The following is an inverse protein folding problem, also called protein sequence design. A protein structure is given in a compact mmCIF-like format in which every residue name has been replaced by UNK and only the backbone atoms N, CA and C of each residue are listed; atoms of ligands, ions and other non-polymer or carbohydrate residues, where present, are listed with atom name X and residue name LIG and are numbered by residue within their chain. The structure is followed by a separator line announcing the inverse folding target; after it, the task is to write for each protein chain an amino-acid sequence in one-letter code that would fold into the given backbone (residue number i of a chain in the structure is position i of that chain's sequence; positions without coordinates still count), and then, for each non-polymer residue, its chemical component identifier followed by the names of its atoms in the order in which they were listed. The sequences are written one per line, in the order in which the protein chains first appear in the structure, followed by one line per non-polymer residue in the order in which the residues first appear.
data_IF_373947176874
#
_entry.id   IF_373947176874
#
_cell.length_a   1.000
_cell.length_b   1.000
_cell.length_c   1.000
_cell.angle_alpha   90.00
_cell.angle_beta   90.00
_cell.angle_gamma   90.00
#
_symmetry.space_group_name_H-M   'P 1'
#
loop_
_entity.id
_entity.type
_entity.pdbx_description
1 polymer ?
#
# COMPACT_ATOMS: atom_id res chain seq x y z
N UNK A 1 -20.37 24.63 -16.68
CA UNK A 1 -20.92 23.38 -17.67
C UNK A 1 -21.28 22.13 -16.67
N UNK A 2 -22.09 21.81 -16.67
CA UNK A 2 -22.68 20.52 -15.97
C UNK A 2 -23.24 19.29 -16.88
N UNK A 3 -22.71 17.98 -16.37
CA UNK A 3 -23.33 17.03 -16.12
C UNK A 3 -24.70 16.46 -15.81
N UNK A 4 -25.28 15.92 -16.94
CA UNK A 4 -26.62 15.69 -16.88
C UNK A 4 -26.91 14.28 -16.87
N UNK A 5 -27.37 13.35 -15.96
CA UNK A 5 -27.78 11.70 -16.74
C UNK A 5 -28.66 12.10 -17.81
N UNK A 6 -28.84 10.97 -18.32
CA UNK A 6 -30.12 11.55 -19.85
C UNK A 6 -31.56 10.06 -19.28
N UNK A 7 -32.52 10.85 -19.11
CA UNK A 7 -33.60 10.46 -18.10
C UNK A 7 -33.58 10.49 -16.66
N UNK A 8 -34.20 9.77 -16.22
CA UNK A 8 -34.64 10.35 -14.50
C UNK A 8 -33.78 9.12 -13.93
N UNK A 9 -32.62 10.42 -13.38
CA UNK A 9 -31.89 9.54 -12.95
C UNK A 9 -32.02 8.72 -11.57
N UNK A 10 -33.04 8.87 -11.19
CA UNK A 10 -33.18 7.33 -9.71
C UNK A 10 -33.29 6.25 -11.03
N UNK A 11 -34.31 6.76 -11.49
CA UNK A 11 -34.30 4.82 -12.54
C UNK A 11 -33.32 4.77 -12.81
N UNK A 12 -32.64 5.35 -13.80
CA UNK A 12 -31.24 4.59 -14.07
C UNK A 12 -30.16 4.67 -13.50
N UNK A 13 -30.08 5.30 -12.25
CA UNK A 13 -29.28 4.64 -10.96
C UNK A 13 -29.60 3.29 -10.93
N UNK A 14 -30.72 2.68 -10.67
CA UNK A 14 -31.48 1.61 -9.89
C UNK A 14 -31.12 0.65 -10.96
N UNK A 15 -31.32 1.03 -12.55
CA UNK A 15 -30.89 0.25 -13.53
C UNK A 15 -29.04 -0.44 -13.71
N UNK A 16 -28.83 0.55 -13.27
CA UNK A 16 -27.39 0.76 -13.14
C UNK A 16 -26.14 0.92 -12.05
N UNK A 17 -26.30 0.93 -11.13
CA UNK A 17 -25.00 1.96 -9.42
C UNK A 17 -23.86 2.15 -10.37
N UNK A 18 -23.38 1.04 -11.05
CA UNK A 18 -22.07 2.17 -11.87
C UNK A 18 -22.16 3.54 -12.47
N UNK A 19 -23.52 4.07 -12.56
CA UNK A 19 -23.71 5.21 -13.26
C UNK A 19 -23.23 6.26 -12.45
N UNK A 20 -23.55 6.11 -11.21
CA UNK A 20 -23.32 7.06 -10.03
C UNK A 20 -21.40 7.64 -10.22
N UNK A 21 -20.95 6.44 -10.18
CA UNK A 21 -19.20 6.49 -10.11
C UNK A 21 -18.22 6.98 -12.08
N UNK A 22 -19.88 6.86 -12.87
CA UNK A 22 -19.47 7.41 -14.33
C UNK A 22 -19.91 8.61 -13.94
N UNK A 23 -20.90 9.29 -12.97
CA UNK A 23 -21.17 10.47 -12.85
C UNK A 23 -20.02 11.47 -12.35
N UNK A 24 -19.39 10.89 -11.14
CA UNK A 24 -18.07 11.54 -10.52
C UNK A 24 -16.75 11.39 -11.22
N UNK A 25 -16.36 10.50 -12.62
CA UNK A 25 -15.11 10.53 -13.49
C UNK A 25 -15.30 11.40 -14.37
N UNK A 26 -16.72 11.89 -14.72
CA UNK A 26 -16.81 12.36 -15.77
C UNK A 26 -17.00 14.09 -14.97
N UNK A 27 -17.70 13.90 -14.47
CA UNK A 27 -17.63 15.62 -13.40
C UNK A 27 -15.78 15.78 -13.14
N UNK A 28 -15.16 15.24 -12.38
CA UNK A 28 -13.67 15.43 -12.70
C UNK A 28 -12.91 15.62 -13.85
N UNK A 29 -13.00 14.24 -15.00
CA UNK A 29 -12.57 14.20 -16.02
C UNK A 29 -12.69 15.66 -16.66
N UNK A 30 -13.55 16.35 -16.73
CA UNK A 30 -14.43 17.61 -17.80
C UNK A 30 -13.93 18.82 -17.12
N UNK A 31 -13.63 18.55 -15.59
CA UNK A 31 -13.96 20.02 -14.83
C UNK A 31 -15.33 20.30 -14.59
N UNK A 32 -16.20 19.91 -14.95
CA UNK A 32 -17.72 19.67 -14.93
C UNK A 32 -18.78 19.65 -13.59
N UNK A 33 -19.57 20.23 -13.48
CA UNK A 33 -20.35 20.13 -12.12
C UNK A 33 -21.62 18.79 -12.62
N UNK A 34 -21.43 18.07 -11.59
CA UNK A 34 -23.22 16.98 -11.58
C UNK A 34 -24.11 18.30 -11.32
N UNK A 35 -25.39 17.94 -12.49
CA UNK A 35 -26.20 18.62 -12.20
C UNK A 35 -27.26 18.62 -11.23
N UNK A 36 -27.94 19.01 -10.45
CA UNK A 36 -28.81 19.20 -8.90
C UNK A 36 -29.46 17.70 -9.08
N UNK A 37 -30.52 17.24 -10.07
CA UNK A 37 -31.37 16.44 -10.31
C UNK A 37 -30.46 15.00 -10.33
N UNK A 38 -29.47 15.26 -11.25
CA UNK A 38 -28.78 14.14 -11.61
C UNK A 38 -27.68 14.00 -9.89
N UNK A 39 -27.82 14.60 -9.15
CA UNK A 39 -26.44 14.89 -8.02
C UNK A 39 -27.51 14.36 -6.87
N UNK A 40 -28.77 14.82 -6.64
CA UNK A 40 -29.51 14.07 -5.72
C UNK A 40 -29.89 13.01 -4.74
N UNK A 41 -30.23 12.15 -5.64
CA UNK A 41 -30.51 10.41 -5.56
C UNK A 41 -29.12 9.57 -5.11
N UNK A 42 -27.64 10.08 -5.51
CA UNK A 42 -26.46 9.39 -5.64
C UNK A 42 -26.19 8.77 -4.06
N UNK A 43 -26.46 9.83 -2.98
CA UNK A 43 -26.25 9.77 -1.55
C UNK A 43 -27.32 8.56 -0.75
N UNK A 44 -28.68 8.81 -1.60
CA UNK A 44 -29.62 7.95 -1.15
C UNK A 44 -29.56 6.15 -1.96
N UNK A 45 -29.10 6.26 -3.11
CA UNK A 45 -29.04 5.16 -3.92
C UNK A 45 -27.62 4.38 -3.46
N UNK A 46 -26.58 5.15 -2.79
CA UNK A 46 -25.22 4.42 -2.74
C UNK A 46 -25.03 3.11 -2.04
N UNK A 47 -26.19 2.41 -1.30
CA UNK A 47 -26.19 1.30 -0.78
C UNK A 47 -26.21 0.39 -1.84
N UNK A 48 -26.69 0.41 -3.25
CA UNK A 48 -27.07 -0.51 -4.33
C UNK A 48 -25.54 -0.67 -5.02
N UNK A 49 -24.48 0.12 -4.66
CA UNK A 49 -23.07 -0.47 -4.89
C UNK A 49 -22.67 -1.65 -4.38
N UNK A 50 -23.13 -2.31 -3.34
CA UNK A 50 -23.16 -3.51 -2.50
C UNK A 50 -23.08 -4.82 -3.76
N UNK A 51 -24.21 -4.41 -4.71
CA UNK A 51 -24.12 -5.24 -5.44
C UNK A 51 -23.70 -5.58 -6.59
N UNK A 52 -22.54 -4.78 -6.83
CA UNK A 52 -22.16 -5.21 -7.85
C UNK A 52 -20.98 -5.79 -7.92
N UNK A 53 -20.40 -6.61 -9.19
CA UNK A 53 -19.31 -7.62 -8.62
C UNK A 53 -18.32 -7.19 -8.17
N UNK A 54 -17.19 -7.73 -8.02
CA UNK A 54 -16.16 -6.92 -6.85
C UNK A 54 -15.22 -7.28 -8.31
N UNK A 55 -14.96 -7.71 -9.40
CA UNK A 55 -14.30 -7.72 -10.58
C UNK A 55 -14.61 -6.64 -11.31
N UNK A 56 -15.98 -6.00 -11.71
CA UNK A 56 -16.16 -4.81 -11.90
C UNK A 56 -16.05 -3.54 -11.44
N UNK A 57 -16.02 -3.49 -9.77
CA UNK A 57 -15.21 -2.38 -9.21
C UNK A 57 -14.07 -2.36 -9.43
N UNK A 58 -13.06 -3.63 -9.73
CA UNK A 58 -11.57 -2.87 -9.82
C UNK A 58 -11.51 -2.75 -10.85
N UNK A 59 -12.25 -2.88 -11.87
CA UNK A 59 -12.70 -1.88 -13.13
C UNK A 59 -12.98 -0.51 -13.18
N UNK A 60 -13.52 -0.34 -12.42
CA UNK A 60 -14.30 1.32 -12.18
C UNK A 60 -13.15 1.80 -11.08
N UNK A 61 -12.39 1.08 -10.49
CA UNK A 61 -11.09 1.80 -9.62
C UNK A 61 -10.25 2.19 -10.26
N UNK A 62 -9.51 1.17 -11.34
CA UNK A 62 -8.84 1.52 -12.85
C UNK A 62 -9.24 3.15 -13.34
N UNK A 63 -10.38 3.24 -13.62
CA UNK A 63 -11.08 4.38 -14.39
C UNK A 63 -10.95 5.58 -13.20
N UNK A 64 -11.21 5.31 -12.02
CA UNK A 64 -11.41 6.46 -11.11
C UNK A 64 -9.81 7.28 -10.93
N UNK A 65 -8.87 5.85 -10.13
CA UNK A 65 -7.46 6.07 -9.57
C UNK A 65 -6.21 5.97 -10.48
N UNK A 66 -6.65 5.77 -11.98
CA UNK A 66 -5.39 5.85 -12.89
C UNK A 66 -5.26 6.54 -14.15
N UNK A 67 -6.55 7.78 -13.87
CA UNK A 67 -6.72 8.54 -14.52
C UNK A 67 -6.16 9.83 -14.96
N UNK A 68 -5.17 9.94 -13.76
CA UNK A 68 -4.76 11.20 -12.97
C UNK A 68 -5.76 12.44 -12.74
N UNK A 69 -6.85 11.78 -11.84
CA UNK A 69 -8.01 12.62 -11.32
C UNK A 69 -7.91 11.98 -10.13
N UNK A 70 -7.07 10.96 -9.36
CA UNK A 70 -7.47 10.46 -8.09
C UNK A 70 -7.92 11.05 -6.97
N UNK A 71 -6.82 11.69 -6.35
CA UNK A 71 -7.69 12.90 -5.25
C UNK A 71 -9.21 13.57 -5.50
N UNK A 72 -9.17 14.18 -6.52
CA UNK A 72 -10.37 14.40 -6.77
C UNK A 72 -12.19 13.78 -6.45
N UNK A 73 -11.35 12.87 -7.65
CA UNK A 73 -12.38 11.62 -7.25
C UNK A 73 -12.69 10.68 -6.22
N UNK A 74 -11.43 10.47 -4.99
CA UNK A 74 -11.55 9.93 -3.89
C UNK A 74 -12.28 11.10 -2.74
N UNK A 75 -12.13 12.50 -2.90
CA UNK A 75 -12.90 13.71 -2.41
C UNK A 75 -14.76 12.76 -3.04
N UNK A 76 -14.56 13.13 -4.09
CA UNK A 76 -16.54 13.15 -4.28
C UNK A 76 -16.76 11.64 -3.69
N UNK A 77 -16.07 10.42 -4.19
CA UNK A 77 -16.47 9.16 -3.45
C UNK A 77 -16.94 9.35 -1.92
N UNK A 78 -16.77 10.08 -1.38
CA UNK A 78 -16.35 10.56 0.33
C UNK A 78 -17.45 10.83 0.32
N UNK A 79 -17.71 12.10 -0.25
CA UNK A 79 -18.61 13.14 0.01
C UNK A 79 -19.96 12.56 -0.83
N UNK A 80 -20.15 11.33 -1.09
CA UNK A 80 -21.48 10.66 -1.86
C UNK A 80 -21.48 9.02 -1.14
N UNK A 81 -20.47 9.52 0.04
CA UNK A 81 -20.85 7.51 0.84
C UNK A 81 -20.48 6.68 -0.03
N UNK A 82 -19.89 6.98 -1.45
CA UNK A 82 -19.28 5.85 -2.21
C UNK A 82 -18.35 5.12 -2.24
N UNK A 83 -17.23 5.76 -0.97
CA UNK A 83 -15.57 5.19 -1.16
C UNK A 83 -15.64 4.04 -0.29
N UNK A 84 -16.84 4.00 0.78
CA UNK A 84 -17.10 2.53 1.53
C UNK A 84 -17.12 1.28 0.66
N UNK A 85 -18.00 1.13 -0.23
CA UNK A 85 -17.81 0.28 -1.29
C UNK A 85 -16.81 -0.19 -1.94
N UNK A 86 -15.96 0.66 -2.27
CA UNK A 86 -14.40 0.05 -2.52
C UNK A 86 -13.59 -0.10 -1.13
N UNK A 87 -13.74 0.15 -0.60
CA UNK A 87 -12.62 0.32 0.47
C UNK A 87 -13.16 0.12 2.33
N UNK A 88 -14.02 -0.57 2.53
CA UNK A 88 -15.18 -0.61 3.84
C UNK A 88 -14.27 -0.38 5.16
N UNK A 89 -13.12 -0.78 5.31
CA UNK A 89 -12.17 -1.22 6.26
C UNK A 89 -11.30 0.29 6.60
N UNK A 90 -11.18 0.67 5.18
CA UNK A 90 -10.20 2.26 4.72
C UNK A 90 -11.44 3.25 5.35
N UNK A 91 -12.07 3.39 4.83
CA UNK A 91 -13.24 4.38 4.72
C UNK A 91 -14.22 4.11 6.53
N UNK A 92 -14.21 2.91 7.61
CA UNK A 92 -14.09 2.98 8.68
C UNK A 92 -13.77 3.83 9.19
N UNK A 93 -12.54 2.95 9.28
CA UNK A 93 -11.05 4.00 9.78
C UNK A 93 -10.57 5.17 9.69
N UNK A 94 -10.80 6.02 8.58
CA UNK A 94 -11.27 7.65 8.47
C UNK A 94 -12.40 8.48 8.91
N UNK A 95 -13.76 7.32 8.88
CA UNK A 95 -14.60 7.77 10.19
C UNK A 95 -14.56 7.74 10.94
N UNK A 96 -13.81 6.83 12.12
CA UNK A 96 -13.09 6.90 13.04
C UNK A 96 -12.53 7.82 13.21
N UNK A 97 -11.85 8.21 12.87
CA UNK A 97 -10.44 9.04 12.86
C UNK A 97 -9.54 8.33 13.85
N UNK A 98 -9.71 6.82 13.61
CA UNK A 98 -8.51 6.31 14.46
C UNK A 98 -6.98 6.95 13.59
N UNK A 99 -6.61 6.92 12.71
CA UNK A 99 -5.51 7.19 12.32
C UNK A 99 -5.44 8.80 11.68
N UNK A 100 -4.95 9.99 12.19
CA UNK A 100 -5.68 11.54 11.99
C UNK A 100 -5.13 11.52 10.43
N UNK A 101 -3.39 11.36 10.35
CA UNK A 101 -3.27 11.15 9.25
C UNK A 101 -3.36 10.51 8.07
N UNK A 102 -4.44 9.63 7.99
CA UNK A 102 -4.39 8.49 7.24
C UNK A 102 -5.05 9.08 5.91
N UNK A 103 -6.07 10.17 5.91
CA UNK A 103 -6.56 11.17 4.84
C UNK A 103 -5.32 11.42 4.03
N UNK A 104 -4.63 12.12 4.66
CA UNK A 104 -3.21 12.69 4.30
C UNK A 104 -2.45 11.64 3.30
N UNK A 105 -2.09 10.63 4.00
CA UNK A 105 -1.39 9.71 3.32
C UNK A 105 -1.98 8.69 1.71
N UNK A 106 -2.96 8.33 2.12
CA UNK A 106 -3.61 8.36 0.87
C UNK A 106 -3.71 9.77 -0.05
N UNK A 107 -4.28 10.68 0.02
CA UNK A 107 -4.21 11.85 -0.70
C UNK A 107 -2.85 11.92 -0.99
N UNK A 108 -1.72 12.01 -0.38
CA UNK A 108 -0.20 12.30 -1.03
C UNK A 108 0.11 11.19 -2.34
N UNK A 109 -0.48 9.70 -1.48
CA UNK A 109 -0.46 8.31 -2.49
C UNK A 109 -0.95 8.63 -4.05
N UNK A 110 -2.26 9.61 -4.07
CA UNK A 110 -2.84 9.61 -5.27
C UNK A 110 -2.26 10.93 -5.78
N UNK A 111 -1.52 12.37 -5.45
CA UNK A 111 -1.10 13.00 -5.91
C UNK A 111 0.29 12.83 -6.98
N UNK A 112 1.23 11.82 -5.85
CA UNK A 112 2.03 11.08 -6.72
C UNK A 112 1.64 10.05 -7.75
N UNK A 113 0.92 9.64 -7.84
CA UNK A 113 0.30 8.90 -8.61
C UNK A 113 -0.55 10.07 -9.93
N UNK A 114 -1.14 10.65 -9.24
CA UNK A 114 -1.31 11.60 -10.63
C UNK A 114 -0.74 12.94 -11.40
N UNK A 115 0.43 12.86 -10.34
CA UNK A 115 1.73 13.30 -11.13
C UNK A 115 2.39 12.75 -11.87
N UNK A 116 2.14 11.44 -11.55
CA UNK A 116 3.20 10.61 -12.67
C UNK A 116 2.06 10.15 -13.82
N UNK A 117 0.79 9.87 -13.86
CA UNK A 117 0.23 10.11 -15.25
C UNK A 117 -0.60 10.61 -16.01
N UNK A 118 -0.40 11.70 -15.55
CA UNK A 118 -0.34 13.34 -16.54
C UNK A 118 0.76 13.72 -16.83
N UNK A 119 2.09 12.96 -16.56
CA UNK A 119 3.75 13.27 -17.08
C UNK A 119 3.94 12.31 -17.86
N UNK A 120 2.71 10.86 -18.49
CA UNK A 120 3.17 10.19 -18.97
C UNK A 120 4.48 9.05 -18.65
N UNK A 121 3.97 8.61 -16.83
CA UNK A 121 5.08 8.27 -16.50
C UNK A 121 4.53 6.62 -16.01
N UNK A 122 4.98 5.74 -15.63
CA UNK A 122 4.36 4.40 -15.78
C UNK A 122 4.39 4.29 -14.78
N UNK A 123 2.64 3.62 -13.68
CA UNK A 123 2.01 3.68 -13.09
C UNK A 123 1.61 1.90 -12.83
N UNK A 124 1.83 1.81 -11.83
CA UNK A 124 1.14 0.71 -11.36
C UNK A 124 -0.09 0.64 -9.90
N UNK A 125 -1.66 -0.12 -10.57
CA UNK A 125 -2.55 0.30 -8.88
C UNK A 125 -1.92 -0.46 -8.24
N UNK A 126 -1.40 -1.68 -8.16
CA UNK A 126 -0.67 -2.21 -6.89
C UNK A 126 -0.35 -0.98 -5.68
N UNK A 127 0.29 0.08 -5.87
CA UNK A 127 1.12 0.40 -4.85
C UNK A 127 -0.19 1.56 -4.60
N UNK A 128 -0.87 2.19 -5.36
CA UNK A 128 -2.67 2.84 -4.93
C UNK A 128 -2.54 1.94 -4.04
N UNK A 129 -2.99 0.43 -4.30
CA UNK A 129 -3.89 -0.37 -3.31
C UNK A 129 -2.60 -1.13 -2.03
N UNK A 130 -1.56 -0.96 -2.29
CA UNK A 130 -0.46 -0.90 -1.04
C UNK A 130 -1.01 0.33 0.09
N UNK A 131 -1.13 1.38 -0.48
CA UNK A 131 -1.01 2.82 0.34
C UNK A 131 -2.42 3.13 0.74
N UNK A 132 -3.60 2.76 0.36
CA UNK A 132 -5.25 2.04 0.86
C UNK A 132 -5.18 1.43 2.22
N UNK A 133 -4.17 0.39 2.07
CA UNK A 133 -4.80 -0.83 2.86
C UNK A 133 -3.30 -1.11 3.73
N UNK A 134 -2.28 -0.09 3.73
CA UNK A 134 -1.56 0.34 4.67
C UNK A 134 -1.63 0.39 6.21
N UNK A 135 -2.68 0.98 7.11
CA UNK A 135 -3.04 1.65 8.13
C UNK A 135 -3.69 0.03 8.51
N UNK A 136 -4.53 0.01 7.55
CA UNK A 136 -5.53 -1.64 8.27
C UNK A 136 -4.71 -3.06 8.25
N UNK A 137 -3.77 -2.70 7.72
CA UNK A 137 -2.36 -3.87 7.60
C UNK A 137 -1.60 -3.87 8.65
N UNK A 138 -1.10 -2.33 9.31
CA UNK A 138 -1.03 -2.46 10.18
C UNK A 138 -1.58 -2.68 11.95
N UNK A 139 -2.98 -2.17 11.89
CA UNK A 139 -3.87 -2.30 12.95
C UNK A 139 -3.97 -4.08 12.92
N UNK A 140 -4.00 -4.46 12.21
CA UNK A 140 -4.33 -5.82 11.77
C UNK A 140 -2.98 -6.47 12.71
N UNK A 141 -1.47 -6.77 11.99
CA UNK A 141 -0.40 -6.87 12.73
C UNK A 141 -0.46 -6.37 14.00
N UNK A 142 -0.55 -5.70 14.62
CA UNK A 142 -0.73 -5.47 16.16
C UNK A 142 -1.65 -6.08 16.49
N UNK A 143 -2.68 -6.60 15.89
CA UNK A 143 -4.11 -7.05 16.80
C UNK A 143 -3.12 -8.27 17.14
N UNK A 144 -2.80 -8.87 16.09
CA UNK A 144 -2.30 -10.54 16.48
C UNK A 144 -0.81 -10.76 16.97
N UNK A 145 0.24 -9.50 16.90
CA UNK A 145 1.05 -9.73 17.95
C UNK A 145 0.42 -9.71 19.40
N UNK A 146 -0.59 -8.93 19.73
CA UNK A 146 -0.91 -8.76 21.11
C UNK A 146 -1.69 -9.63 21.83
N UNK A 147 -3.17 -10.49 20.67
CA UNK A 147 -3.61 -10.83 21.39
C UNK A 147 -3.52 -12.66 20.78
N UNK A 148 -3.13 -12.65 19.92
CA UNK A 148 -2.89 -13.54 19.25
C UNK A 148 -1.17 -14.45 19.96
N UNK A 149 -0.66 -13.48 20.24
CA UNK A 149 0.68 -14.05 20.67
C UNK A 149 1.79 -14.43 19.66
N UNK A 150 1.51 -14.01 18.41
CA UNK A 150 2.17 -14.33 17.31
C UNK A 150 3.75 -13.84 17.39
N UNK A 151 4.39 -14.72 16.63
CA UNK A 151 5.54 -13.72 16.45
C UNK A 151 5.36 -12.68 14.81
N UNK A 152 6.43 -11.60 15.19
CA UNK A 152 6.36 -10.65 13.82
C UNK A 152 5.99 -11.29 12.31
N UNK A 153 6.76 -12.40 12.72
CA UNK A 153 6.91 -12.74 10.15
C UNK A 153 5.48 -13.57 10.52
N UNK A 154 4.97 -14.29 11.51
CA UNK A 154 3.25 -15.08 11.21
C UNK A 154 2.44 -13.79 11.55
N UNK A 155 2.31 -13.00 12.08
CA UNK A 155 1.10 -12.18 12.17
C UNK A 155 1.23 -11.04 11.33
N UNK A 156 2.58 -10.93 10.31
CA UNK A 156 2.32 -10.34 9.77
C UNK A 156 2.01 -10.65 7.99
N UNK A 157 2.40 -12.26 8.03
CA UNK A 157 1.40 -13.09 6.46
C UNK A 157 -0.19 -13.32 7.11
N UNK A 158 -0.38 -13.73 8.75
CA UNK A 158 -2.06 -14.06 8.96
C UNK A 158 -2.63 -12.13 8.80
N UNK A 159 -2.11 -11.42 9.16
CA UNK A 159 -2.64 -10.33 8.69
C UNK A 159 -2.45 -9.81 6.91
N UNK A 160 -2.04 -9.66 6.23
CA UNK A 160 -1.94 -9.82 4.97
C UNK A 160 -2.95 -11.00 4.04
N UNK A 161 -3.21 -12.14 4.76
CA UNK A 161 -3.87 -12.93 4.40
C UNK A 161 -5.76 -12.44 4.55
N UNK A 162 -6.13 -12.03 5.88
CA UNK A 162 -7.09 -11.52 6.60
C UNK A 162 -7.83 -9.94 5.11
N UNK A 163 -6.77 -8.97 5.61
CA UNK A 163 -6.81 -8.30 4.94
C UNK A 163 -7.31 -8.05 3.03
N UNK A 164 -6.47 -9.01 2.58
CA UNK A 164 -6.64 -9.77 1.24
C UNK A 164 -8.00 -10.37 0.76
N UNK A 165 -8.24 -10.98 1.75
CA UNK A 165 -9.12 -11.88 2.10
C UNK A 165 -10.98 -11.02 2.25
N UNK A 166 -10.65 -9.98 2.91
CA UNK A 166 -11.89 -9.08 3.19
C UNK A 166 -11.63 -8.09 1.93
N UNK A 167 -10.91 -7.31 1.33
CA UNK A 167 -10.86 -6.60 0.41
C UNK A 167 -11.35 -7.36 -0.86
N UNK A 168 -11.18 -8.43 -1.22
CA UNK A 168 -11.39 -9.37 -2.13
C UNK A 168 -12.99 -9.30 -2.57
N UNK A 169 -13.85 -9.22 -1.36
CA UNK A 169 -15.32 -8.89 -1.39
C UNK A 169 -15.50 -7.82 -2.19
N UNK A 170 -15.12 -6.66 -1.78
CA UNK A 170 -15.47 -5.49 -2.58
C UNK A 170 -14.73 -5.07 -4.09
N UNK A 171 -13.36 -5.43 -3.76
CA UNK A 171 -12.88 -5.07 -5.13
C UNK A 171 -12.12 -6.75 -5.60
N UNK A 172 -12.16 -6.83 -6.59
CA UNK A 172 -11.68 -8.42 -7.22
C UNK A 172 -10.12 -8.40 -7.39
N UNK A 173 -8.89 -7.75 -6.82
CA UNK A 173 -7.58 -7.25 -7.02
C UNK A 173 -6.88 -8.41 -7.28
N UNK A 174 -6.86 -8.53 -8.92
CA UNK A 174 -5.69 -9.34 -9.68
C UNK A 174 -4.23 -10.00 -8.41
N UNK A 175 -4.39 -11.24 -8.76
CA UNK A 175 -3.27 -12.19 -7.71
C UNK A 175 -1.40 -11.38 -7.86
N UNK A 176 -1.47 -10.98 -9.63
CA UNK A 176 -0.47 -10.35 -9.86
C UNK A 176 -0.01 -8.67 -9.15
N UNK A 177 -0.99 -8.00 -8.84
CA UNK A 177 -0.89 -6.93 -8.04
C UNK A 177 -0.91 -7.68 -6.56
N UNK A 178 -1.35 -8.20 -6.28
CA UNK A 178 -1.13 -8.29 -4.69
C UNK A 178 -0.26 -9.30 -4.03
N UNK A 179 0.40 -9.97 -5.28
CA UNK A 179 2.34 -10.08 -4.94
C UNK A 179 3.17 -8.53 -5.15
N UNK A 180 2.22 -7.69 -5.89
CA UNK A 180 3.28 -6.86 -5.66
C UNK A 180 3.45 -5.54 -4.49
N UNK A 181 2.31 -5.50 -4.21
CA UNK A 181 1.49 -5.27 -2.51
C UNK A 181 1.91 -5.70 -1.48
N UNK A 182 2.39 -6.78 -1.66
CA UNK A 182 2.95 -7.68 -0.74
C UNK A 182 4.54 -7.85 -0.83
N UNK A 183 5.36 -7.36 -1.96
CA UNK A 183 6.77 -7.13 -2.04
C UNK A 183 7.07 -5.64 -1.30
N UNK A 184 6.27 -5.01 -1.88
CA UNK A 184 5.92 -3.04 -1.18
C UNK A 184 5.83 -3.31 0.72
N UNK A 185 5.08 -3.46 1.19
CA UNK A 185 5.19 -4.08 2.08
C UNK A 185 6.15 -5.14 3.08
N UNK A 186 6.88 -5.92 2.77
CA UNK A 186 7.70 -6.67 3.00
C UNK A 186 9.31 -5.65 2.68
N UNK A 187 9.52 -4.68 1.81
CA UNK A 187 10.70 -4.21 1.56
C UNK A 187 10.58 -2.89 2.17
N UNK A 188 9.71 -2.43 3.18
CA UNK A 188 9.24 -1.72 4.42
C UNK A 188 10.54 -2.34 5.35
N UNK A 189 10.28 -3.03 5.91
CA UNK A 189 10.94 -4.23 7.07
C UNK A 189 12.34 -4.40 6.72
N UNK A 190 12.50 -4.52 5.01
CA UNK A 190 13.98 -4.68 4.86
C UNK A 190 14.71 -3.81 4.14
N UNK A 191 14.49 -2.66 4.20
CA UNK A 191 14.65 -1.87 3.75
C UNK A 191 15.37 -0.82 5.52
N UNK A 192 15.25 -1.24 6.69
CA UNK A 192 15.93 -0.81 7.41
C UNK A 192 17.18 -1.79 7.50
N UNK A 193 17.33 -2.57 7.28
CA UNK A 193 18.14 -3.51 7.55
C UNK A 193 19.11 -3.58 6.48
N UNK A 194 20.06 -2.84 6.58
CA UNK A 194 20.79 -1.91 6.08
C UNK A 194 22.44 -2.60 5.98
N UNK A 195 22.40 -3.60 6.69
CA UNK A 195 23.70 -4.32 6.69
C UNK A 195 24.60 -4.99 5.57
N UNK A 196 25.81 -5.13 5.37
CA UNK A 196 26.49 -5.69 4.35
C UNK A 196 25.46 -6.55 3.38
N UNK A 197 25.73 -7.68 3.06
CA UNK A 197 25.21 -7.92 1.84
C UNK A 197 23.10 -7.14 1.73
N UNK A 198 22.84 -7.19 2.78
CA UNK A 198 21.51 -7.25 2.63
C UNK A 198 21.01 -5.88 1.72
N UNK A 199 22.01 -4.70 2.05
CA UNK A 199 21.60 -3.24 1.10
C UNK A 199 21.50 -3.82 -0.16
N UNK A 200 22.37 -4.51 -0.72
CA UNK A 200 22.39 -4.75 -2.08
C UNK A 200 21.39 -5.90 -2.73
N UNK A 201 21.04 -6.71 -1.86
CA UNK A 201 19.83 -7.84 -2.07
C UNK A 201 18.40 -6.42 -2.10
N UNK A 202 18.28 -6.02 -1.35
CA UNK A 202 16.99 -4.78 -1.20
C UNK A 202 17.32 -4.16 -2.66
N UNK A 203 18.67 -3.61 -3.20
CA UNK A 203 18.66 -2.70 -4.25
C UNK A 203 18.11 -3.16 -5.85
N UNK A 204 18.58 -5.06 -5.33
CA UNK A 204 18.37 -6.02 -6.53
C UNK A 204 17.14 -5.97 -6.73
N UNK A 205 16.40 -5.96 -5.86
CA UNK A 205 14.98 -6.27 -5.99
C UNK A 205 13.95 -6.01 -6.92
N UNK A 206 13.38 -6.53 -7.43
CA UNK A 206 12.83 -5.92 -8.71
C UNK A 206 11.73 -4.92 -8.39
N UNK A 207 10.99 -4.57 -7.25
CA UNK A 207 10.00 -3.94 -6.78
C UNK A 207 11.00 -2.91 -5.82
N UNK A 208 12.54 -3.05 -5.19
CA UNK A 208 12.73 -1.59 -5.08
C UNK A 208 12.44 -0.19 -4.65
N UNK A 209 12.22 -0.17 -5.95
CA UNK A 209 11.55 1.25 -6.35
C UNK A 209 9.98 1.75 -6.34
N UNK A 210 9.30 0.88 -6.15
CA UNK A 210 8.12 0.72 -5.36
C UNK A 210 8.12 0.81 -3.69
N UNK A 211 8.80 -0.31 -3.16
CA UNK A 211 9.14 -0.03 -1.93
C UNK A 211 10.00 1.13 -1.11
N UNK A 212 11.03 1.80 -2.51
CA UNK A 212 11.94 2.99 -1.92
C UNK A 212 10.40 4.23 -1.92
N UNK A 213 9.94 4.27 -3.01
CA UNK A 213 8.93 5.33 -3.10
C UNK A 213 7.34 5.62 -2.17
N UNK A 214 7.08 4.14 -1.65
CA UNK A 214 6.54 4.06 -0.51
C UNK A 214 7.15 4.49 0.82
N UNK A 215 8.62 4.34 1.35
CA UNK A 215 9.27 4.57 2.58
C UNK A 215 9.17 6.07 2.62
N UNK A 216 9.32 6.99 0.95
CA UNK A 216 9.30 8.13 1.24
C UNK A 216 8.25 8.62 1.56
N UNK A 217 6.79 8.15 1.14
CA UNK A 217 5.46 8.43 1.41
C UNK A 217 5.38 8.24 2.87
N UNK A 218 5.78 7.08 3.38
CA UNK A 218 5.63 6.73 4.96
C UNK A 218 6.41 8.54 5.81
N UNK A 219 7.92 8.83 5.25
CA UNK A 219 8.68 9.62 5.70
C UNK A 219 7.88 10.90 6.01
N UNK A 220 7.27 10.96 4.72
CA UNK A 220 6.96 12.45 4.45
C UNK A 220 5.52 12.60 5.30
N UNK A 221 4.64 12.00 6.08
CA UNK A 221 3.71 12.04 5.97
C UNK A 221 4.11 11.78 8.09
N UNK A 222 5.20 10.83 8.54
CA UNK A 222 5.34 10.81 9.84
C UNK A 222 6.31 12.11 10.07
N UNK A 223 6.66 13.32 9.19
CA UNK A 223 7.50 14.37 9.36
C UNK A 223 6.08 15.49 9.39
N UNK A 224 5.15 14.99 8.45
CA UNK A 224 3.95 16.31 8.81
C UNK A 224 3.26 16.09 10.07
N UNK A 225 3.53 14.78 10.94
CA UNK A 225 2.76 14.71 11.93
C UNK A 225 3.28 15.19 13.41
N UNK A 226 5.00 15.24 13.21
CA UNK A 226 6.04 16.02 13.98
C UNK A 226 7.17 15.07 13.83
N UNK A 227 7.66 16.25 13.38
CA UNK A 227 8.96 16.45 12.59
C UNK A 227 9.99 16.47 13.49
N UNK A 228 10.15 17.03 14.64
CA UNK A 228 11.00 16.07 15.98
C UNK A 228 10.65 14.80 16.83
N UNK A 229 9.45 13.93 16.02
CA UNK A 229 9.77 13.22 16.32
C UNK A 229 10.67 11.70 16.13
N UNK A 230 11.13 11.10 16.76
CA UNK A 230 12.84 10.30 16.63
C UNK A 230 12.06 9.07 15.54
N UNK A 231 10.89 8.83 15.38
CA UNK A 231 10.67 8.05 13.89
C UNK A 231 10.45 8.81 12.90
N UNK A 232 10.19 10.13 12.91
CA UNK A 232 10.09 10.73 11.40
C UNK A 232 11.87 10.81 11.37
N UNK A 233 12.53 11.79 12.13
CA UNK A 233 13.88 11.75 11.57
C UNK A 233 14.36 10.13 11.72
N UNK A 234 14.19 8.82 11.81
CA UNK A 234 14.35 8.20 11.43
C UNK A 234 13.95 7.26 9.78
N UNK A 235 12.76 7.86 9.79
CA UNK A 235 12.26 7.38 8.54
C UNK A 235 12.91 7.86 7.23
N UNK A 236 13.24 9.47 7.48
CA UNK A 236 13.61 10.56 6.77
C UNK A 236 15.58 10.04 6.28
N UNK A 237 15.86 9.82 7.60
CA UNK A 237 17.28 9.38 7.36
C UNK A 237 17.54 7.99 6.54
N UNK A 238 16.54 7.28 6.75
CA UNK A 238 16.85 5.65 6.37
C UNK A 238 16.03 6.78 5.02
N UNK A 239 14.91 7.04 4.14
CA UNK A 239 15.17 7.39 2.93
C UNK A 239 15.92 8.11 2.24
N UNK A 240 16.56 9.50 3.13
CA UNK A 240 18.26 9.72 2.54
C UNK A 240 19.04 8.62 2.28
N UNK A 241 19.25 7.89 2.93
CA UNK A 241 20.23 6.92 3.01
C UNK A 241 19.83 5.90 1.60
N UNK A 242 18.88 5.44 1.74
CA UNK A 242 18.51 4.63 0.10
C UNK A 242 18.61 5.90 -1.19
N UNK A 243 18.33 6.99 -0.94
CA UNK A 243 18.81 8.04 -2.17
C UNK A 243 19.46 8.23 -2.86
N UNK A 244 20.72 8.20 -1.12
CA UNK A 244 22.24 8.37 -1.95
C UNK A 244 23.07 6.85 -2.17
N UNK A 245 22.62 5.93 -1.51
CA UNK A 245 23.25 4.73 -1.81
C UNK A 245 22.80 3.94 -3.40
N UNK A 246 21.86 4.19 -3.64
CA UNK A 246 21.03 4.04 -5.11
C UNK A 246 21.79 5.14 -6.20
N UNK A 247 21.85 6.06 -5.72
CA UNK A 247 22.48 7.16 -7.03
C UNK A 247 24.29 7.17 -6.86
N UNK A 248 24.65 6.26 -5.98
CA UNK A 248 26.70 6.49 -5.77
C UNK A 248 27.33 4.96 -6.45
N UNK A 249 28.34 4.95 -6.67
CA UNK A 249 28.87 3.66 -7.13
C UNK A 249 29.19 2.79 -6.39
N UNK A 250 29.83 1.49 -7.15
CA UNK A 250 29.64 0.34 -5.79
C UNK A 250 30.71 0.67 -4.96
N UNK A 251 32.19 1.48 -5.40
CA UNK A 251 32.95 1.80 -3.75
C UNK A 251 32.40 2.37 -3.00
N UNK A 252 31.39 3.58 -3.02
CA UNK A 252 30.87 4.50 -2.45
C UNK A 252 29.76 3.73 -1.48
N UNK A 253 28.87 2.88 -2.19
CA UNK A 253 28.00 2.03 -1.63
C UNK A 253 28.58 1.10 -0.36
N UNK A 254 29.67 0.66 -0.70
CA UNK A 254 30.88 -0.61 0.22
C UNK A 254 31.37 0.20 1.61
N UNK A 255 31.59 2.02 1.29
CA UNK A 255 31.95 2.55 1.97
C UNK A 255 30.95 2.61 3.28
N UNK A 256 29.51 3.15 2.49
CA UNK A 256 27.99 3.92 3.21
C UNK A 256 27.84 2.29 4.12
N UNK A 257 27.91 1.09 3.50
CA UNK A 257 27.69 -0.10 4.37
C UNK A 257 28.56 -0.08 5.50
N UNK A 258 29.77 -0.10 5.48
CA UNK A 258 30.68 -0.11 6.64
C UNK A 258 30.88 0.65 7.73
N UNK A 259 30.49 2.27 7.61
CA UNK A 259 30.05 3.29 8.42
C UNK A 259 28.50 2.66 9.52
N UNK A 260 27.80 1.79 8.59
CA UNK A 260 26.95 1.44 9.46
C UNK A 260 26.99 0.52 10.68
N UNK A 261 26.84 0.68 11.52
CA UNK A 261 27.07 0.18 13.18
C UNK A 261 26.46 -1.40 12.88
N UNK A 262 27.11 -2.70 12.89
CA UNK A 262 26.33 -4.31 12.96
C UNK A 262 25.41 -4.00 13.84
N UNK A 263 24.30 -4.29 13.32
CA UNK A 263 23.14 -4.60 13.95
C UNK A 263 23.21 -5.29 14.97
N UNK A 264 22.81 -5.15 16.49
CA UNK A 264 23.05 -5.91 17.89
C UNK A 264 22.07 -6.92 17.99
N UNK A 265 21.07 -7.28 17.46
CA UNK A 265 20.35 -7.94 17.12
C UNK A 265 20.13 -9.43 16.07
N UNK A 266 21.21 -10.29 16.08
CA UNK A 266 20.74 -11.83 15.97
C UNK A 266 21.53 -12.67 16.96
N UNK A 267 20.94 -13.86 17.17
CA UNK A 267 21.27 -14.92 17.96
C UNK A 267 22.99 -15.60 16.62
N UNK A 268 23.76 -15.45 17.35
CA UNK A 268 25.27 -15.93 17.03
C UNK A 268 24.71 -17.10 16.48
N UNK A 269 25.04 -17.67 15.16
CA UNK A 269 24.93 -19.03 14.80
C UNK A 269 26.51 -19.14 14.78
N UNK A 270 26.21 -19.93 15.92
CA UNK A 270 27.98 -20.89 16.74
C UNK A 270 27.68 -21.91 15.12
N UNK A 271 28.32 -21.82 14.22
CA UNK A 271 28.84 -23.24 13.58
C UNK A 271 29.18 -24.23 14.17
N UNK A 272 28.37 -24.99 14.16
CA UNK A 272 28.78 -26.41 14.68
C UNK A 272 29.45 -27.06 13.86
N UNK A 273 30.84 -27.09 14.32
CA UNK A 273 31.90 -27.74 13.35
C UNK A 273 31.46 -28.96 13.49
N UNK A 274 31.15 -30.08 12.37
CA UNK A 274 30.86 -31.41 11.77
C UNK A 274 32.07 -32.49 11.99
N UNK A 275 32.26 -32.80 13.38
CA UNK A 275 32.82 -34.03 13.52
C UNK A 275 33.12 -35.24 12.75
N UNK A 276 34.31 -34.78 11.59
CA UNK A 276 34.55 -36.42 10.99
C UNK A 276 34.27 -37.74 12.19
N UNK A 277 33.45 -38.66 10.77
CA UNK A 277 33.34 -40.00 11.67
C UNK A 277 34.66 -40.56 12.24
N UNK A 278 35.12 -41.17 12.97
CA UNK A 278 36.01 -41.66 13.46
C UNK A 278 35.99 -43.29 12.91
N UNK A 279 36.76 -43.68 11.83
CA UNK A 279 37.11 -44.78 11.49
C UNK A 279 37.32 -45.52 12.40
N UNK A 280 36.62 -46.62 13.08
CA UNK A 280 37.02 -48.00 13.88
C UNK A 280 37.52 -49.11 12.86
N UNK A 281 39.22 -48.59 12.63
CA UNK A 281 39.85 -50.49 12.41
C UNK A 281 39.67 -51.55 13.41
N UNK A 282 38.79 -52.10 13.18
CA UNK A 282 38.62 -53.42 13.60
C UNK A 282 39.91 -54.33 12.87
N UNK A 283 41.14 -54.44 13.58
CA UNK A 283 42.18 -55.47 13.10
C UNK A 283 41.17 -57.25 13.67
N UNK A 284 41.07 -58.26 12.66
CA UNK A 284 40.81 -59.38 12.90
C UNK A 284 41.80 -59.97 13.27
N UNK A 285 42.65 -60.57 14.34
CA UNK A 285 43.65 -61.56 14.42
C UNK A 285 42.77 -63.09 14.85
N UNK A 286 43.44 -64.37 14.15
CA UNK A 286 43.16 -65.25 14.31
C UNK A 286 41.92 -66.20 14.33
#
# INVERSE_FOLDING_TARGET
KQIRLIGDPETRYREDPVRMLRAIRFATKLDMEIHADSKAPIKSLAPLMANIPPARMFEEFLKLFMSGKAVENFQLLRDYSLFQYFFPAVDQQLNQQSHPYLADFICLAMKNTDHRVNNDQRVTPAFLFAAMLWYPMQEQIQRLNSEAQLTPQDAFFGALSEIMSEQQRSIAIPKRFQAVMKDIWILQEKLVRRDGKRAFKALEHPKFRAGYDFLILRAEIECAKDSQSEQATALQELAKWWGDFQACNADTQQVMIKSIAPSRNGPRRTTRKRRKPRVQNSSSDA
#
